data_IF_333006972334
#
_entry.id   IF_333006972334
#
_cell.length_a   1.000
_cell.length_b   1.000
_cell.length_c   1.000
_cell.angle_alpha   90.00
_cell.angle_beta   90.00
_cell.angle_gamma   90.00
#
_symmetry.space_group_name_H-M   'P 1'
#
loop_
_entity.id
_entity.type
_entity.pdbx_description
1 polymer ?
#
# COMPACT_ATOMS: atom_id res chain seq x y z
N UNK A 1 23.13 0.40 -12.78
CA UNK A 1 21.61 0.41 -12.28
C UNK A 1 21.01 0.61 -13.64
N UNK A 2 19.49 -0.02 -13.89
CA UNK A 2 18.38 0.63 -15.07
C UNK A 2 18.26 1.70 -14.92
N UNK A 3 18.17 2.91 -15.60
CA UNK A 3 17.24 3.77 -16.11
C UNK A 3 16.15 4.16 -16.42
N UNK A 4 14.99 3.32 -15.96
CA UNK A 4 14.03 3.01 -16.48
C UNK A 4 12.72 4.59 -15.89
N UNK A 5 12.08 5.09 -16.87
CA UNK A 5 11.25 5.91 -16.60
C UNK A 5 9.54 5.54 -15.62
N UNK A 6 9.46 5.49 -14.59
CA UNK A 6 8.95 4.93 -13.68
C UNK A 6 7.37 5.05 -14.43
N UNK A 7 7.15 5.98 -15.28
CA UNK A 7 5.74 7.29 -15.70
C UNK A 7 4.88 6.12 -16.53
N UNK A 8 6.28 5.90 -17.54
CA UNK A 8 6.43 4.68 -18.69
C UNK A 8 5.73 3.39 -18.61
N UNK A 9 6.45 3.11 -17.38
CA UNK A 9 5.67 1.73 -17.00
C UNK A 9 4.08 0.92 -16.93
N UNK A 10 3.88 -0.19 -17.32
CA UNK A 10 2.58 -0.93 -16.70
C UNK A 10 2.29 -1.17 -15.34
N UNK A 11 3.07 -0.89 -14.38
CA UNK A 11 3.26 -0.73 -13.51
C UNK A 11 2.40 0.56 -12.73
N UNK A 12 3.24 1.01 -13.55
CA UNK A 12 2.08 2.75 -13.22
C UNK A 12 0.71 3.30 -13.88
N UNK A 13 0.58 2.62 -14.76
CA UNK A 13 -0.88 2.98 -15.44
C UNK A 13 -1.86 1.34 -14.30
N UNK A 14 -1.18 0.88 -13.86
CA UNK A 14 -2.42 -0.01 -12.67
C UNK A 14 -2.55 1.08 -11.88
N UNK A 15 -1.43 1.48 -11.23
CA UNK A 15 -0.94 2.06 -10.16
C UNK A 15 -1.94 3.68 -10.14
N UNK A 16 -2.02 3.92 -11.67
CA UNK A 16 -2.99 5.12 -11.81
C UNK A 16 -4.33 5.30 -11.72
N UNK A 17 -4.82 3.48 -12.15
CA UNK A 17 -5.87 3.45 -12.07
C UNK A 17 -6.68 2.68 -10.58
N UNK A 18 -5.79 2.07 -9.93
CA UNK A 18 -5.94 2.24 -8.44
C UNK A 18 -6.17 3.46 -7.60
N UNK A 19 -5.89 4.34 -7.97
CA UNK A 19 -5.65 5.78 -7.65
C UNK A 19 -6.91 6.05 -7.44
N UNK A 20 -7.68 6.37 -8.96
CA UNK A 20 -8.92 6.42 -9.25
C UNK A 20 -9.97 5.93 -8.87
N UNK A 21 -9.25 3.98 -8.59
CA UNK A 21 -10.80 3.08 -8.11
C UNK A 21 -10.72 4.26 -6.74
N UNK A 22 -9.96 4.29 -5.62
CA UNK A 22 -9.74 4.09 -3.89
C UNK A 22 -9.26 5.68 -3.62
N UNK A 23 -9.57 6.57 -5.04
CA UNK A 23 -8.69 8.20 -4.01
C UNK A 23 -9.38 8.79 -2.83
N UNK A 24 -10.98 8.00 -2.74
CA UNK A 24 -11.99 8.49 -1.98
C UNK A 24 -11.75 7.82 -0.51
N UNK A 25 -11.20 6.81 -0.52
CA UNK A 25 -10.32 5.64 0.69
C UNK A 25 -10.15 6.42 2.00
N UNK A 26 -11.04 6.34 2.91
CA UNK A 26 -10.56 7.24 4.40
C UNK A 26 -10.36 5.99 5.07
N UNK A 27 -8.79 6.58 5.81
CA UNK A 27 -8.14 5.52 6.87
C UNK A 27 -9.04 5.46 8.25
N UNK A 28 -10.02 6.00 8.49
CA UNK A 28 -10.86 5.50 9.52
C UNK A 28 -11.99 4.25 9.40
N UNK A 29 -12.04 4.90 8.02
CA UNK A 29 -12.82 3.68 7.72
C UNK A 29 -12.29 2.35 7.06
N UNK A 30 -11.30 2.04 7.00
CA UNK A 30 -10.59 1.15 6.51
C UNK A 30 -10.12 0.62 7.80
N UNK A 31 -9.69 1.08 9.17
CA UNK A 31 -9.52 0.99 9.91
C UNK A 31 -10.64 -0.06 11.02
N UNK A 32 -11.57 0.68 10.56
CA UNK A 32 -13.19 0.35 11.17
C UNK A 32 -13.60 -0.99 10.79
N UNK A 33 -12.92 -1.41 9.32
CA UNK A 33 -13.46 -2.32 8.44
C UNK A 33 -12.90 -3.67 8.73
N UNK A 34 -11.46 -3.37 9.00
CA UNK A 34 -10.35 -4.49 9.19
C UNK A 34 -9.82 -4.39 9.97
N UNK A 35 -10.47 -5.36 11.62
CA UNK A 35 -9.72 -5.08 12.78
C UNK A 35 -8.10 -5.63 12.99
N UNK A 36 -7.88 -6.32 11.91
CA UNK A 36 -6.59 -6.81 11.53
C UNK A 36 -5.77 -5.74 10.98
N UNK A 37 -5.85 -5.12 10.84
CA UNK A 37 -5.16 -3.94 10.00
C UNK A 37 -3.62 -3.58 10.17
N UNK A 38 -3.48 -3.42 11.51
CA UNK A 38 -1.84 -3.40 11.91
C UNK A 38 -1.51 -4.67 12.29
N UNK A 39 -2.25 -5.53 12.56
CA UNK A 39 -0.93 -6.74 11.89
C UNK A 39 -1.04 -7.26 10.66
N UNK A 40 -1.70 -7.15 9.99
CA UNK A 40 -1.61 -6.63 8.25
C UNK A 40 -0.46 -6.17 7.72
N UNK A 41 -0.45 -4.89 8.04
CA UNK A 41 0.26 -3.80 7.46
C UNK A 41 1.55 -3.46 8.54
N UNK A 42 1.89 -4.54 9.23
CA UNK A 42 3.21 -4.03 10.46
C UNK A 42 4.27 -5.27 9.73
N UNK A 43 5.50 -5.21 10.11
CA UNK A 43 6.58 -6.21 9.84
C UNK A 43 7.72 -5.98 11.20
N UNK A 44 7.73 -7.06 12.40
CA UNK A 44 8.77 -6.91 12.96
C UNK A 44 9.85 -7.44 12.24
N UNK A 45 10.97 -6.50 12.56
CA UNK A 45 12.53 -6.60 12.15
C UNK A 45 13.23 -7.20 13.62
N UNK A 46 13.52 -8.29 13.84
CA UNK A 46 14.45 -9.24 14.75
C UNK A 46 13.58 -8.60 16.43
N UNK A 47 13.89 -8.64 16.93
CA UNK A 47 13.05 -8.01 18.39
C UNK A 47 13.11 -6.89 18.73
N UNK A 48 13.53 -5.44 18.11
CA UNK A 48 14.23 -4.23 18.50
C UNK A 48 13.08 -3.47 17.48
N UNK A 49 12.71 -3.67 16.33
CA UNK A 49 12.29 -3.12 15.39
C UNK A 49 10.78 -2.98 14.83
N UNK A 50 10.08 -2.52 14.87
CA UNK A 50 8.66 -2.60 14.62
C UNK A 50 8.34 -1.56 12.97
N UNK A 51 7.97 -2.06 12.19
CA UNK A 51 7.85 -0.87 11.40
C UNK A 51 5.91 -0.88 11.03
N UNK A 52 5.20 -0.11 11.46
CA UNK A 52 4.14 -0.56 11.06
C UNK A 52 3.48 0.93 10.38
N UNK A 53 2.99 0.86 9.06
CA UNK A 53 2.24 0.87 7.80
C UNK A 53 0.89 1.04 8.11
N UNK A 54 0.31 -0.17 8.91
CA UNK A 54 -1.05 0.41 8.78
C UNK A 54 -1.98 1.71 8.68
N UNK A 55 -1.29 2.74 9.18
CA UNK A 55 -1.82 3.82 8.91
C UNK A 55 -1.86 5.30 7.83
N UNK A 56 -1.81 4.31 6.30
CA UNK A 56 -1.50 4.38 5.20
C UNK A 56 -2.68 4.23 4.53
N UNK A 57 -3.04 5.17 3.53
CA UNK A 57 -4.26 4.66 2.44
C UNK A 57 -4.11 3.75 1.26
N UNK A 58 -3.76 2.37 1.96
CA UNK A 58 -3.09 1.11 1.20
C UNK A 58 -4.22 0.17 1.61
N UNK A 59 -4.51 -1.18 0.82
CA UNK A 59 -5.13 -2.34 1.04
C UNK A 59 -4.13 -3.28 0.32
N UNK A 60 -4.83 -4.69 -0.13
CA UNK A 60 -4.02 -5.50 -0.44
C UNK A 60 -3.44 -5.13 -2.00
N UNK A 61 -4.69 -4.82 -2.72
CA UNK A 61 -4.55 -4.16 -3.85
C UNK A 61 -3.40 -3.39 -4.26
N UNK A 62 -3.63 -2.63 -3.94
CA UNK A 62 -2.64 -1.29 -3.90
C UNK A 62 -0.94 -1.95 -3.72
N UNK A 63 -0.69 -2.41 -2.47
CA UNK A 63 -0.20 -2.44 -1.82
C UNK A 63 1.11 -3.69 -2.69
N UNK A 64 0.45 -5.05 -3.51
CA UNK A 64 0.43 -5.40 -4.43
C UNK A 64 1.05 -4.86 -5.31
N UNK A 65 0.52 -3.69 -5.97
CA UNK A 65 0.38 -3.54 -7.38
C UNK A 65 2.01 -2.50 -7.05
N UNK A 66 1.92 -1.93 -6.07
CA UNK A 66 3.52 -1.46 -5.48
C UNK A 66 4.37 -2.15 -5.58
N UNK A 67 4.60 -3.01 -5.55
CA UNK A 67 5.82 -4.39 -5.56
C UNK A 67 5.76 -4.74 -6.86
N UNK A 68 5.21 -4.59 -7.61
CA UNK A 68 5.38 -5.11 -9.18
C UNK A 68 6.83 -4.44 -9.83
#
# INVERSE_FOLDING_TARGET
MKNINPTTTEAWKTLTSLYKKHKDLQLREVFAADPGRYERYSRQFADTFLLDFSKNLINDEILAALLQ
#
